data_IF_823814976096
#
_entry.id   IF_823814976096
#
_cell.length_a   1.000
_cell.length_b   1.000
_cell.length_c   1.000
_cell.angle_alpha   90.00
_cell.angle_beta   90.00
_cell.angle_gamma   90.00
#
_symmetry.space_group_name_H-M   'P 1'
#
loop_
_entity.id
_entity.type
_entity.pdbx_description
1 polymer ?
#
# COMPACT_ATOMS: atom_id res chain seq x y z
N UNK A 1 11.71 1.90 13.95
CA UNK A 1 13.00 2.22 13.93
C UNK A 1 13.41 2.83 13.20
N UNK A 2 13.97 2.47 11.40
CA UNK A 2 14.41 3.31 10.74
C UNK A 2 14.02 4.41 10.41
N UNK A 3 12.61 4.61 10.30
CA UNK A 3 11.86 5.97 10.30
C UNK A 3 12.16 6.98 10.94
N UNK A 4 12.57 6.35 12.02
CA UNK A 4 12.23 7.50 12.87
C UNK A 4 13.77 8.50 12.79
N UNK A 5 15.12 7.70 12.30
CA UNK A 5 16.31 8.47 12.69
C UNK A 5 16.73 9.23 11.34
N UNK A 6 17.11 10.39 11.63
CA UNK A 6 17.62 10.91 10.37
C UNK A 6 16.23 12.36 10.06
N UNK A 7 16.84 13.64 10.66
CA UNK A 7 15.87 14.64 9.75
C UNK A 7 17.25 15.91 8.88
N UNK A 8 16.28 16.28 8.47
CA UNK A 8 16.60 17.63 7.28
C UNK A 8 18.37 17.46 7.04
N UNK A 9 19.35 17.89 8.16
CA UNK A 9 20.21 18.34 7.62
C UNK A 9 21.66 17.36 7.99
N UNK A 10 21.22 16.35 8.61
CA UNK A 10 22.67 15.43 8.72
C UNK A 10 21.67 13.79 8.33
N UNK A 11 23.43 13.32 7.96
CA UNK A 11 22.92 11.91 7.55
C UNK A 11 23.11 10.79 8.43
N UNK A 12 21.78 10.20 8.99
CA UNK A 12 21.80 9.25 10.09
C UNK A 12 21.97 7.68 10.04
N UNK A 13 22.25 6.92 10.40
CA UNK A 13 22.77 5.29 10.04
C UNK A 13 22.05 4.61 11.29
N UNK A 14 21.14 3.43 11.04
CA UNK A 14 20.76 2.67 11.77
C UNK A 14 21.51 1.48 11.21
N UNK A 15 21.78 0.58 12.14
CA UNK A 15 22.60 -1.04 11.66
C UNK A 15 21.88 -1.87 12.98
N UNK A 16 21.33 -2.22 12.35
CA UNK A 16 20.94 -3.57 12.13
C UNK A 16 21.83 -5.15 12.65
N UNK A 17 22.10 -5.56 13.97
CA UNK A 17 23.32 -6.56 14.31
C UNK A 17 22.20 -7.74 14.67
N UNK A 18 22.77 -8.65 13.62
CA UNK A 18 21.63 -9.83 13.49
C UNK A 18 22.81 -11.21 13.96
N UNK A 19 22.42 -12.49 14.25
CA UNK A 19 23.30 -13.91 14.18
C UNK A 19 23.34 -14.32 12.80
N UNK A 20 24.31 -15.22 12.66
CA UNK A 20 24.80 -15.94 11.36
C UNK A 20 23.65 -16.39 10.99
N UNK A 21 23.47 -16.15 9.29
CA UNK A 21 22.36 -16.27 8.64
C UNK A 21 21.53 -17.77 8.92
N UNK A 22 22.85 -18.87 9.57
CA UNK A 22 22.37 -20.33 9.44
C UNK A 22 21.66 -20.54 10.67
N UNK A 23 21.55 -19.20 11.38
CA UNK A 23 20.39 -19.54 12.93
C UNK A 23 19.15 -18.81 13.01
N UNK A 24 19.02 -17.99 11.51
CA UNK A 24 17.36 -16.97 11.17
C UNK A 24 16.58 -17.94 10.54
N UNK A 25 15.52 -17.40 11.41
CA UNK A 25 14.02 -18.35 11.02
C UNK A 25 14.07 -17.94 9.58
N UNK A 26 12.55 -18.34 8.79
CA UNK A 26 12.70 -18.36 7.46
C UNK A 26 12.23 -16.85 7.81
N UNK A 27 10.75 -16.52 8.76
CA UNK A 27 10.60 -15.55 8.57
C UNK A 27 11.32 -14.29 8.63
N UNK A 28 12.60 -14.71 9.79
CA UNK A 28 12.94 -13.17 10.30
C UNK A 28 14.28 -12.91 9.15
N UNK A 29 14.63 -13.90 7.73
CA UNK A 29 15.20 -13.91 6.52
C UNK A 29 14.46 -12.81 5.90
N UNK A 30 13.20 -13.18 5.83
CA UNK A 30 12.00 -12.55 4.66
C UNK A 30 12.11 -10.97 5.30
N UNK A 31 12.00 -10.81 6.63
CA UNK A 31 11.39 -9.61 7.04
C UNK A 31 12.96 -8.65 7.13
N UNK A 32 14.53 -9.22 7.22
CA UNK A 32 15.36 -8.55 6.27
C UNK A 32 15.78 -7.99 5.27
N UNK A 33 15.34 -9.33 4.29
CA UNK A 33 15.45 -8.71 2.94
C UNK A 33 14.32 -8.10 2.76
N UNK A 34 13.17 -7.81 3.29
CA UNK A 34 12.02 -6.53 3.30
C UNK A 34 12.73 -5.21 3.60
N UNK A 35 13.54 -5.11 4.43
CA UNK A 35 13.86 -4.01 4.92
C UNK A 35 15.29 -3.63 4.16
N UNK A 36 16.19 -4.19 3.66
CA UNK A 36 17.53 -4.09 2.52
C UNK A 36 16.95 -3.92 1.29
N UNK A 37 15.82 -4.40 0.80
CA UNK A 37 14.58 -4.15 -0.58
C UNK A 37 14.41 -2.70 -0.56
N UNK A 38 13.86 -2.21 0.19
CA UNK A 38 12.81 -0.79 0.78
C UNK A 38 13.78 -0.33 1.40
N UNK A 39 15.02 0.47 1.12
CA UNK A 39 15.43 1.71 1.72
C UNK A 39 15.11 3.02 1.24
N UNK A 40 14.67 3.46 0.32
CA UNK A 40 14.30 4.47 -0.03
C UNK A 40 13.35 5.51 1.06
N UNK A 41 12.74 6.82 0.32
CA UNK A 41 12.16 7.86 1.29
C UNK A 41 10.72 7.20 1.37
N UNK A 42 10.01 6.93 1.53
CA UNK A 42 8.41 6.51 1.67
C UNK A 42 8.59 5.35 1.88
N UNK A 43 9.42 4.24 1.78
CA UNK A 43 9.10 3.00 1.68
C UNK A 43 8.77 2.57 2.75
N UNK A 44 8.51 3.09 4.22
CA UNK A 44 7.50 2.91 5.05
C UNK A 44 6.15 2.22 5.03
N UNK A 45 5.74 2.46 4.01
CA UNK A 45 4.11 1.59 3.91
C UNK A 45 4.91 0.28 3.05
N UNK A 46 5.13 -0.01 2.31
CA UNK A 46 5.94 -1.09 1.37
C UNK A 46 6.58 -1.78 2.28
N UNK A 47 7.44 -1.46 3.49
CA UNK A 47 8.08 -2.19 4.67
C UNK A 47 6.76 -3.13 5.15
N UNK A 48 5.85 -2.05 5.95
CA UNK A 48 4.70 -2.65 6.43
C UNK A 48 3.77 -3.50 5.83
N UNK A 49 3.65 -3.39 4.46
CA UNK A 49 2.84 -3.85 3.66
C UNK A 49 3.49 -5.43 3.17
N UNK A 50 4.87 -5.11 3.05
CA UNK A 50 5.77 -6.80 2.98
C UNK A 50 5.81 -7.39 4.60
N UNK A 51 5.85 -6.69 5.37
CA UNK A 51 5.65 -7.68 6.73
C UNK A 51 4.51 -8.15 7.16
N UNK A 52 3.24 -7.49 6.41
CA UNK A 52 2.38 -8.10 6.38
C UNK A 52 1.88 -9.31 6.02
N UNK A 53 2.42 -9.21 4.81
CA UNK A 53 2.10 -10.57 4.26
C UNK A 53 2.95 -11.73 4.91
N UNK A 54 3.99 -11.28 5.23
CA UNK A 54 5.07 -12.21 6.10
C UNK A 54 4.48 -12.67 7.24
N UNK A 55 3.62 -12.18 8.01
CA UNK A 55 2.23 -12.56 9.11
C UNK A 55 1.62 -13.50 8.39
N UNK A 56 1.38 -13.59 7.07
CA UNK A 56 0.02 -14.08 6.89
C UNK A 56 -1.17 -13.28 6.97
N UNK A 57 -0.92 -12.37 7.38
CA UNK A 57 -2.39 -11.20 6.84
C UNK A 57 -2.91 -11.00 6.05
N UNK A 58 -2.76 -11.51 4.80
CA UNK A 58 -3.07 -11.50 3.29
C UNK A 58 -4.46 -12.98 3.81
N UNK A 59 -4.08 -13.70 4.68
CA UNK A 59 -5.52 -14.95 5.26
C UNK A 59 -6.47 -14.54 5.50
N UNK A 60 -7.05 -13.17 4.31
CA UNK A 60 -8.68 -13.15 5.23
C UNK A 60 -9.63 -14.21 4.47
N UNK A 61 -8.70 -15.31 4.19
CA UNK A 61 -9.89 -16.54 2.93
C UNK A 61 -9.64 -17.52 3.35
N UNK A 62 -8.50 -17.85 4.84
CA UNK A 62 -9.05 -19.48 5.23
C UNK A 62 -7.65 -20.06 5.55
N UNK A 63 -7.30 -21.21 6.23
CA UNK A 63 -6.03 -21.67 6.12
C UNK A 63 -6.32 -23.32 5.43
N UNK A 64 -6.44 -23.04 4.28
CA UNK A 64 -5.79 -24.28 3.48
C UNK A 64 -5.67 -24.38 2.19
N UNK A 65 -5.40 -23.17 1.56
CA UNK A 65 -4.42 -23.23 -0.24
C UNK A 65 -3.06 -22.09 0.03
N UNK A 66 -2.19 -22.38 0.78
CA UNK A 66 -0.73 -22.74 0.44
C UNK A 66 -0.20 -22.08 -0.88
N UNK A 67 0.08 -20.99 -1.07
CA UNK A 67 1.05 -21.16 -2.37
C UNK A 67 1.04 -19.62 -3.55
N UNK A 68 -0.18 -19.64 -4.17
CA UNK A 68 -0.68 -18.87 -5.20
C UNK A 68 -1.43 -18.04 -5.01
N UNK A 69 -2.16 -18.05 -3.79
CA UNK A 69 -3.65 -17.31 -3.64
C UNK A 69 -3.41 -15.92 -2.83
N UNK A 70 -2.03 -15.62 -1.80
CA UNK A 70 -1.80 -15.54 -0.93
C UNK A 70 -1.23 -13.76 -2.08
N UNK A 71 -1.02 -13.64 -2.93
CA UNK A 71 -0.30 -12.29 -3.55
C UNK A 71 -1.61 -11.93 -4.20
N UNK A 72 -2.71 -12.44 -4.52
CA UNK A 72 -3.84 -11.53 -5.12
C UNK A 72 -4.88 -11.13 -4.26
N UNK A 73 -5.16 -11.16 -3.59
CA UNK A 73 -6.10 -10.56 -2.14
C UNK A 73 -5.89 -9.40 -2.07
N UNK A 74 -4.61 -8.42 -2.29
CA UNK A 74 -4.06 -7.15 -1.65
C UNK A 74 -4.13 -6.46 -3.33
N UNK A 75 -3.66 -6.95 -4.33
CA UNK A 75 -3.45 -6.10 -5.28
C UNK A 75 -5.13 -6.07 -5.95
N UNK A 76 -5.64 -7.31 -5.47
CA UNK A 76 -7.41 -7.58 -5.93
C UNK A 76 -8.10 -6.28 -5.28
N UNK A 77 -7.95 -6.32 -3.93
CA UNK A 77 -8.18 -4.92 -3.23
C UNK A 77 -7.70 -3.84 -3.55
N UNK A 78 -6.74 -3.33 -3.71
CA UNK A 78 -6.07 -2.28 -4.87
C UNK A 78 -6.87 -1.93 -5.99
N UNK A 79 -7.31 -2.92 -6.63
CA UNK A 79 -7.83 -2.74 -7.81
C UNK A 79 -9.23 -2.18 -7.82
N UNK A 80 -9.90 -2.83 -7.07
CA UNK A 80 -11.34 -2.66 -6.85
C UNK A 80 -11.59 -1.53 -6.08
N UNK A 81 -10.67 -0.91 -4.92
CA UNK A 81 -10.65 0.20 -4.35
C UNK A 81 -10.41 1.37 -5.46
N UNK A 82 -9.12 1.20 -6.58
CA UNK A 82 -9.16 2.16 -7.48
C UNK A 82 -10.51 2.49 -8.45
N UNK A 83 -11.02 1.32 -9.02
CA UNK A 83 -11.95 1.23 -9.76
C UNK A 83 -12.62 1.95 -8.97
N UNK A 84 -13.52 1.42 -7.80
CA UNK A 84 -15.09 2.46 -7.19
C UNK A 84 -14.21 3.56 -6.83
N UNK A 85 -13.32 4.17 -6.55
CA UNK A 85 -12.71 5.84 -6.46
C UNK A 85 -13.33 6.23 -8.09
N UNK A 86 -12.46 5.65 -8.65
CA UNK A 86 -12.83 6.25 -10.68
C UNK A 86 -14.44 6.17 -10.87
N UNK A 87 -14.50 5.31 -10.04
CA UNK A 87 -16.44 5.57 -10.70
C UNK A 87 -17.05 6.39 -10.11
N UNK A 88 -16.85 6.99 -8.56
CA UNK A 88 -17.39 8.21 -7.51
C UNK A 88 -16.77 9.14 -8.54
N UNK A 89 -15.54 9.54 -8.59
CA UNK A 89 -15.24 10.40 -9.17
C UNK A 89 -16.13 11.09 -10.86
N UNK A 90 -16.03 9.58 -11.38
CA UNK A 90 -16.96 9.93 -12.83
C UNK A 90 -18.62 10.27 -12.37
N UNK A 91 -18.57 9.72 -11.13
CA UNK A 91 -20.73 9.82 -10.88
C UNK A 91 -20.39 11.70 -10.39
N UNK A 92 -19.35 12.28 -9.91
CA UNK A 92 -19.30 13.28 -9.37
C UNK A 92 -19.38 14.09 -10.45
N UNK A 93 -18.12 13.79 -10.98
CA UNK A 93 -17.92 15.23 -12.67
C UNK A 93 -19.37 15.18 -13.41
N UNK A 94 -19.98 14.01 -13.80
CA UNK A 94 -21.15 13.95 -14.52
C UNK A 94 -22.73 14.92 -13.27
N UNK A 95 -22.77 14.31 -12.51
CA UNK A 95 -23.16 15.65 -11.72
C UNK A 95 -23.17 17.23 -11.64
N UNK A 96 -22.34 17.89 -11.90
CA UNK A 96 -21.15 18.71 -11.79
C UNK A 96 -21.75 19.14 -13.29
N UNK A 97 -21.52 18.69 -14.82
CA UNK A 97 -22.26 19.05 -15.71
C UNK A 97 -23.76 18.96 -15.90
N UNK A 98 -24.54 18.18 -15.19
CA UNK A 98 -26.29 18.03 -14.95
C UNK A 98 -26.36 19.76 -14.31
N UNK A 99 -25.71 19.68 -13.54
CA UNK A 99 -26.31 21.35 -12.71
C UNK A 99 -25.83 22.33 -13.39
N UNK A 100 -24.77 22.74 -14.50
CA UNK A 100 -24.64 23.75 -15.83
C UNK A 100 -25.27 23.62 -16.22
N UNK A 101 -26.00 22.78 -16.86
CA UNK A 101 -27.42 22.77 -17.76
C UNK A 101 -28.76 23.26 -17.48
N UNK A 102 -28.93 23.66 -15.98
CA UNK A 102 -30.20 23.92 -15.82
C UNK A 102 -30.20 25.29 -15.66
N UNK A 103 -29.49 26.35 -16.02
CA UNK A 103 -30.04 27.99 -15.97
C UNK A 103 -29.32 28.67 -17.40
N UNK A 104 -30.00 28.36 -18.28
CA UNK A 104 -30.71 29.11 -19.41
C UNK A 104 -31.74 28.97 -20.23
N UNK A 105 -32.96 29.47 -19.57
CA UNK A 105 -34.12 29.64 -20.33
C UNK A 105 -35.02 30.69 -19.44
N UNK A 106 -34.56 32.23 -19.51
CA UNK A 106 -35.53 32.70 -18.36
C UNK A 106 -35.66 34.40 -19.03
N UNK A 107 -34.81 34.95 -20.08
CA UNK A 107 -35.08 36.00 -20.77
C UNK A 107 -34.90 36.03 -22.44
N UNK A 108 -36.18 36.52 -22.81
CA UNK A 108 -36.28 37.61 -24.18
C UNK A 108 -37.55 37.27 -24.23
N UNK A 109 -38.23 38.95 -24.24
CA UNK A 109 -39.80 39.06 -25.11
C UNK A 109 -40.76 37.96 -25.28
#
# INVERSE_FOLDING_TARGET
MRGRVGRFTHKAYAYFIIPSRGQLSIQAKARIEAIEKHSGLGAGFQIAFEDLQIRGAGNILGQEQHGYIATIGFDLYCRLLKESVEHLKKEMAGRELAKGAGTTHGSLN
#
